data_IF_589227981524
#
_entry.id   IF_589227981524
#
_cell.length_a   1.000
_cell.length_b   1.000
_cell.length_c   1.000
_cell.angle_alpha   90.00
_cell.angle_beta   90.00
_cell.angle_gamma   90.00
#
_symmetry.space_group_name_H-M   'P 1'
#
loop_
_entity.id
_entity.type
_entity.pdbx_description
1 polymer ?
#
# COMPACT_ATOMS: atom_id res chain seq x y z
N UNK A 1 19.70 20.72 4.88
CA UNK A 1 19.70 20.22 3.65
C UNK A 1 19.92 19.60 3.46
N UNK A 2 19.31 18.13 2.91
CA UNK A 2 20.05 16.75 3.07
C UNK A 2 20.16 16.53 1.39
N UNK A 3 20.90 15.24 1.00
CA UNK A 3 20.82 15.21 -0.72
C UNK A 3 19.91 13.66 -1.19
N UNK A 4 19.78 13.90 -2.25
CA UNK A 4 18.90 12.99 -2.50
C UNK A 4 18.89 11.39 -1.80
N UNK A 5 20.42 10.95 -1.54
CA UNK A 5 21.01 9.23 -1.36
C UNK A 5 20.16 9.53 0.41
N UNK A 6 20.09 10.49 1.13
CA UNK A 6 19.97 10.47 2.37
C UNK A 6 18.13 10.61 2.39
N UNK A 7 17.67 10.75 1.60
CA UNK A 7 16.25 11.37 1.26
C UNK A 7 15.32 9.70 0.94
N UNK A 8 16.19 9.48 0.14
CA UNK A 8 15.82 7.85 -0.18
C UNK A 8 16.00 6.91 0.79
N UNK A 9 16.91 6.74 1.47
CA UNK A 9 17.50 5.79 3.38
C UNK A 9 16.18 6.44 3.97
N UNK A 10 15.81 7.65 4.09
CA UNK A 10 14.56 7.79 5.05
C UNK A 10 13.45 7.39 4.62
N UNK A 11 12.84 7.77 3.20
CA UNK A 11 11.70 7.07 2.89
C UNK A 11 11.65 5.60 2.40
N UNK A 12 12.17 5.27 2.09
CA UNK A 12 12.58 3.92 1.40
C UNK A 12 12.12 3.85 0.24
N UNK A 13 12.45 4.86 -0.68
CA UNK A 13 12.32 5.20 -1.96
C UNK A 13 13.35 5.21 -2.75
N UNK A 14 13.54 4.76 -4.44
CA UNK A 14 14.94 5.20 -5.21
C UNK A 14 15.12 6.86 -4.82
N UNK A 15 16.65 6.70 -5.23
CA UNK A 15 16.73 8.68 -5.52
C UNK A 15 15.90 8.33 -6.85
N UNK A 16 15.28 7.69 -8.07
CA UNK A 16 15.28 7.99 -9.24
C UNK A 16 13.56 9.08 -8.45
N UNK A 17 12.98 8.13 -7.70
CA UNK A 17 11.64 8.86 -7.48
C UNK A 17 11.80 10.34 -6.56
N UNK A 18 12.66 10.18 -6.45
CA UNK A 18 12.90 11.53 -5.52
C UNK A 18 13.16 12.76 -6.07
N UNK A 19 14.48 12.40 -7.13
CA UNK A 19 14.55 13.50 -8.39
C UNK A 19 13.15 13.82 -8.92
N UNK A 20 12.27 13.04 -9.48
CA UNK A 20 10.87 13.28 -10.03
C UNK A 20 9.84 13.42 -8.83
N UNK A 21 9.96 13.84 -7.27
CA UNK A 21 9.32 14.58 -6.27
C UNK A 21 10.02 15.84 -6.26
N UNK A 22 11.22 16.30 -6.61
CA UNK A 22 11.71 17.83 -6.44
C UNK A 22 11.81 18.57 -7.74
N UNK A 23 11.59 17.37 -9.15
CA UNK A 23 11.21 18.06 -10.24
C UNK A 23 9.82 18.51 -10.71
N UNK A 24 8.97 17.61 -9.71
CA UNK A 24 7.31 17.73 -9.97
C UNK A 24 7.26 19.06 -8.55
N UNK A 25 7.98 19.21 -7.63
CA UNK A 25 7.69 20.33 -7.47
C UNK A 25 6.77 19.71 -5.66
N UNK A 26 7.08 18.38 -5.90
CA UNK A 26 6.14 17.83 -4.77
C UNK A 26 7.44 17.68 -2.90
N UNK A 27 8.12 18.35 -3.83
CA UNK A 27 9.55 18.24 -2.37
C UNK A 27 9.64 19.64 -2.52
N UNK A 28 10.45 20.47 -1.75
CA UNK A 28 11.20 21.96 -1.46
C UNK A 28 12.42 21.25 -1.35
N UNK A 29 12.82 21.19 -3.19
CA UNK A 29 13.92 21.41 -3.55
C UNK A 29 15.38 22.30 -3.92
N UNK A 30 16.14 22.83 -3.56
CA UNK A 30 17.14 23.40 -4.75
C UNK A 30 18.45 22.66 -5.50
N UNK A 31 18.51 22.97 -6.21
CA UNK A 31 19.90 22.62 -7.31
C UNK A 31 20.64 23.16 -7.30
N UNK A 32 21.86 22.41 -6.74
CA UNK A 32 23.18 22.88 -7.03
C UNK A 32 24.17 22.24 -8.20
N UNK A 33 24.34 22.75 -8.80
CA UNK A 33 25.03 21.91 -10.02
C UNK A 33 24.60 20.82 -10.28
N UNK A 34 25.18 19.75 -9.80
CA UNK A 34 24.15 17.88 -10.41
C UNK A 34 23.73 17.72 -9.61
N UNK A 35 23.67 18.38 -8.54
CA UNK A 35 23.09 17.62 -7.03
C UNK A 35 22.01 18.55 -6.58
N UNK A 36 21.15 17.57 -6.24
CA UNK A 36 19.62 18.22 -5.53
C UNK A 36 19.82 17.70 -3.77
N UNK A 37 19.66 19.11 -3.07
CA UNK A 37 19.53 19.46 -1.85
C UNK A 37 17.86 19.48 -1.55
N UNK A 38 17.45 19.08 -0.63
CA UNK A 38 16.15 18.81 -0.03
C UNK A 38 16.21 19.02 1.21
N UNK A 39 15.03 19.88 1.34
CA UNK A 39 14.78 20.69 2.63
C UNK A 39 13.66 19.39 3.92
N UNK A 40 14.82 19.10 5.14
CA UNK A 40 13.99 18.29 5.76
C UNK A 40 12.83 18.48 6.06
N UNK A 41 12.17 19.38 6.69
CA UNK A 41 10.89 19.55 6.56
C UNK A 41 9.43 19.33 5.65
N UNK A 42 10.43 19.42 4.16
CA UNK A 42 9.13 18.76 2.96
C UNK A 42 9.24 17.07 2.86
N UNK A 43 10.12 16.58 3.58
CA UNK A 43 9.82 15.17 3.97
C UNK A 43 8.86 14.75 4.52
N UNK A 44 8.59 15.32 5.90
CA UNK A 44 7.38 14.87 6.52
C UNK A 44 6.23 15.08 5.64
N UNK A 45 5.80 16.22 4.87
CA UNK A 45 4.87 16.42 3.61
C UNK A 45 4.38 14.88 3.18
N UNK A 46 5.77 14.30 2.51
CA UNK A 46 5.48 13.26 1.52
C UNK A 46 5.63 11.99 2.43
N UNK A 47 5.65 11.55 3.91
CA UNK A 47 5.21 10.55 4.44
C UNK A 47 3.23 10.51 5.09
N UNK A 48 3.27 12.26 5.08
CA UNK A 48 1.55 11.86 5.31
C UNK A 48 0.58 11.51 3.88
N UNK A 49 1.29 11.09 2.51
CA UNK A 49 0.59 10.58 1.48
C UNK A 49 1.05 9.19 1.00
N UNK A 50 1.62 8.63 1.93
CA UNK A 50 1.70 7.47 2.26
C UNK A 50 0.36 6.37 2.93
N UNK A 51 -0.04 7.19 3.68
CA UNK A 51 -1.59 6.82 3.73
C UNK A 51 -2.54 7.23 2.75
N UNK A 52 -3.34 6.09 2.62
CA UNK A 52 -4.23 6.18 1.37
C UNK A 52 -4.32 5.95 0.10
N UNK A 53 -4.17 4.65 -0.31
CA UNK A 53 -4.59 4.31 -1.78
C UNK A 53 -5.80 4.82 -2.43
N UNK A 54 -5.49 6.23 -2.74
CA UNK A 54 -6.53 7.28 -3.72
C UNK A 54 -6.30 7.58 -4.68
N UNK A 55 -5.27 6.61 -5.25
CA UNK A 55 -5.09 6.50 -7.00
C UNK A 55 -5.00 4.99 -7.32
N UNK A 56 -6.39 4.46 -7.61
CA UNK A 56 -7.13 3.33 -8.48
C UNK A 56 -8.46 3.14 -7.93
N UNK A 57 -9.45 3.62 -8.40
CA UNK A 57 -11.01 2.87 -8.77
C UNK A 57 -11.95 4.51 -8.96
N UNK A 58 -11.83 5.39 -9.43
CA UNK A 58 -13.05 5.69 -10.26
C UNK A 58 -14.12 4.68 -11.19
N UNK A 59 -14.44 3.84 -10.64
CA UNK A 59 -15.68 2.98 -11.19
C UNK A 59 -16.99 4.11 -11.12
N UNK A 60 -17.19 4.72 -12.59
CA UNK A 60 -18.43 5.34 -12.34
C UNK A 60 -19.30 4.22 -12.20
N UNK A 61 -20.29 4.66 -11.11
CA UNK A 61 -21.62 3.95 -10.54
C UNK A 61 -22.54 4.70 -11.03
N UNK A 62 -23.21 4.95 -11.89
CA UNK A 62 -23.49 5.54 -12.29
C UNK A 62 -25.23 5.31 -10.96
N UNK A 63 -26.14 6.06 -10.67
CA UNK A 63 -27.44 6.13 -11.07
C UNK A 63 -27.96 7.73 -10.33
N UNK A 64 -28.31 8.48 -11.59
CA UNK A 64 -29.73 9.33 -11.58
C UNK A 64 -29.95 10.57 -9.89
N UNK A 65 -29.96 11.52 -10.62
CA UNK A 65 -31.09 12.90 -10.67
C UNK A 65 -30.55 12.87 -8.79
N UNK A 66 -31.05 14.62 -8.62
CA UNK A 66 -31.35 16.20 -8.71
C UNK A 66 -29.83 16.80 -8.46
N UNK A 67 -30.11 18.77 -9.37
CA UNK A 67 -29.67 19.65 -9.22
C UNK A 67 -28.74 20.30 -8.56
N UNK A 68 -27.93 20.92 -8.31
CA UNK A 68 -26.72 21.50 -7.73
C UNK A 68 -27.09 22.31 -6.86
N UNK A 69 -27.34 21.70 -5.31
CA UNK A 69 -27.46 22.37 -3.97
C UNK A 69 -26.19 23.07 -3.74
N UNK A 70 -25.87 24.64 -3.86
CA UNK A 70 -24.88 25.35 -3.07
C UNK A 70 -25.01 25.17 -2.08
N UNK A 71 -23.88 24.48 -1.09
CA UNK A 71 -23.59 24.46 0.08
C UNK A 71 -22.82 23.51 0.31
N UNK A 72 -21.68 22.74 -0.11
CA UNK A 72 -20.44 21.89 0.32
C UNK A 72 -20.31 22.11 1.77
N UNK A 73 -21.24 21.77 2.73
CA UNK A 73 -20.69 21.67 4.19
C UNK A 73 -19.63 20.72 4.19
N UNK A 74 -18.36 21.12 3.74
CA UNK A 74 -17.11 20.25 4.16
C UNK A 74 -17.31 19.48 5.62
N UNK A 75 -17.54 18.29 5.50
CA UNK A 75 -17.56 16.97 6.24
C UNK A 75 -16.24 17.85 7.43
N UNK A 76 -16.46 17.80 8.62
CA UNK A 76 -15.86 18.33 9.62
C UNK A 76 -14.19 16.83 9.36
N UNK A 77 -12.93 17.41 9.23
CA UNK A 77 -11.94 16.03 9.33
C UNK A 77 -12.25 14.91 9.37
N UNK A 78 -12.95 14.46 10.54
CA UNK A 78 -12.78 13.45 11.82
C UNK A 78 -13.65 12.84 10.61
N UNK A 79 -14.90 12.71 10.34
CA UNK A 79 -15.78 12.18 9.39
C UNK A 79 -14.66 11.15 8.73
N UNK A 80 -13.79 11.59 7.82
CA UNK A 80 -13.25 11.12 6.72
C UNK A 80 -12.27 10.16 7.44
N UNK A 81 -11.74 10.38 8.79
CA UNK A 81 -10.91 9.89 9.10
C UNK A 81 -11.25 8.30 9.92
N UNK A 82 -12.68 8.77 10.70
CA UNK A 82 -13.90 7.58 10.82
C UNK A 82 -13.81 6.39 9.50
N UNK A 83 -14.07 6.60 8.67
CA UNK A 83 -14.43 6.06 7.38
C UNK A 83 -13.53 5.54 6.87
N UNK A 84 -12.43 5.84 6.74
CA UNK A 84 -10.78 5.76 6.37
C UNK A 84 -10.80 4.27 7.56
N UNK A 85 -10.36 4.64 8.48
CA UNK A 85 -10.89 3.51 9.62
C UNK A 85 -11.42 1.97 9.40
N UNK A 86 -12.44 2.66 9.18
CA UNK A 86 -13.80 1.43 9.33
C UNK A 86 -13.17 0.36 7.66
N UNK A 87 -13.22 1.13 6.68
CA UNK A 87 -12.63 0.67 5.13
C UNK A 87 -10.98 -0.13 5.52
N UNK A 88 -10.18 1.17 6.35
CA UNK A 88 -8.74 -0.62 6.41
C UNK A 88 -8.60 -1.43 7.30
N UNK A 89 -10.23 -1.12 8.39
CA UNK A 89 -9.99 -2.27 9.08
C UNK A 89 -10.72 -3.88 8.74
N UNK A 90 -11.71 -3.30 7.53
CA UNK A 90 -12.70 -4.37 6.72
C UNK A 90 -10.94 -5.17 5.90
N UNK A 91 -10.38 -4.00 5.42
CA UNK A 91 -9.29 -4.99 4.46
C UNK A 91 -8.73 -5.68 5.49
N UNK A 92 -8.17 -5.31 6.20
CA UNK A 92 -7.30 -6.07 7.57
C UNK A 92 -8.29 -7.63 7.97
N UNK A 93 -9.04 -7.60 8.37
CA UNK A 93 -9.52 -8.48 8.49
C UNK A 93 -10.57 -9.23 7.32
N UNK A 94 -10.64 -8.92 5.94
CA UNK A 94 -10.13 -9.58 4.84
C UNK A 94 -8.89 -10.58 4.67
N UNK A 95 -7.59 -9.72 5.01
CA UNK A 95 -6.55 -10.41 4.47
C UNK A 95 -6.47 -11.31 5.73
N UNK A 96 -6.62 -11.41 6.77
CA UNK A 96 -6.64 -12.32 8.08
C UNK A 96 -6.95 -13.60 7.46
N UNK A 97 -8.27 -13.41 7.02
CA UNK A 97 -9.16 -14.95 6.91
C UNK A 97 -8.23 -15.01 5.26
N UNK A 98 -8.08 -14.63 4.69
CA UNK A 98 -7.07 -14.81 2.97
C UNK A 98 -5.94 -15.69 3.86
N UNK A 99 -5.30 -15.31 4.68
CA UNK A 99 -4.31 -15.86 5.17
C UNK A 99 -4.50 -17.03 5.79
N UNK A 100 -5.42 -16.95 6.81
CA UNK A 100 -6.15 -18.12 7.84
C UNK A 100 -6.28 -19.28 6.51
N UNK A 101 -7.03 -18.89 5.46
CA UNK A 101 -7.24 -20.02 4.13
C UNK A 101 -6.23 -20.58 3.29
N UNK A 102 -4.95 -19.78 3.49
CA UNK A 102 -3.74 -20.63 2.87
C UNK A 102 -3.18 -20.73 3.85
N UNK A 103 -3.11 -20.85 4.70
CA UNK A 103 -2.55 -21.43 5.97
C UNK A 103 -3.27 -23.06 6.03
N UNK A 104 -4.55 -23.23 5.89
CA UNK A 104 -5.14 -24.53 6.04
C UNK A 104 -4.86 -25.56 4.63
N UNK A 105 -4.71 -24.63 3.28
CA UNK A 105 -4.29 -25.14 2.10
C UNK A 105 -2.90 -25.90 2.06
N UNK A 106 -1.62 -24.99 3.02
CA UNK A 106 -0.61 -25.79 2.90
C UNK A 106 -0.48 -26.64 3.72
N UNK A 107 -1.29 -26.92 5.02
CA UNK A 107 -1.49 -28.03 5.70
C UNK A 107 -1.93 -29.23 5.17
N UNK A 108 -2.63 -29.28 4.14
CA UNK A 108 -3.70 -30.23 3.42
C UNK A 108 -2.61 -30.63 2.49
N UNK A 109 -2.22 -30.04 2.12
CA UNK A 109 -0.85 -30.15 0.59
C UNK A 109 0.49 -30.98 1.66
N UNK A 110 0.74 -30.64 2.70
CA UNK A 110 2.22 -31.29 3.30
C UNK A 110 1.29 -33.04 4.19
N UNK A 111 -0.26 -33.02 4.13
CA UNK A 111 -0.33 -33.95 4.94
C UNK A 111 -1.02 -35.07 3.14
N UNK A 112 -1.15 -34.56 2.11
CA UNK A 112 -0.97 -34.90 0.77
C UNK A 112 -0.02 -35.62 0.81
N UNK A 113 1.03 -34.78 0.74
CA UNK A 113 2.23 -35.18 0.21
C UNK A 113 3.19 -36.46 1.50
N UNK A 114 2.93 -36.14 2.59
CA UNK A 114 3.12 -37.21 3.64
C UNK A 114 2.86 -38.69 3.00
N UNK A 115 1.23 -38.42 2.84
CA UNK A 115 0.38 -39.95 2.44
C UNK A 115 1.12 -40.20 1.20
N UNK A 116 1.69 -39.40 -0.10
CA UNK A 116 2.37 -40.25 -1.24
C UNK A 116 3.51 -40.66 -0.98
N UNK A 117 4.11 -40.03 -0.09
CA UNK A 117 5.84 -40.69 0.40
C UNK A 117 5.32 -41.65 1.28
N UNK A 118 4.61 -42.02 2.20
CA UNK A 118 4.41 -43.57 3.01
C UNK A 118 3.41 -44.52 1.96
N UNK A 119 2.93 -43.80 0.70
CA UNK A 119 2.01 -44.83 -0.21
C UNK A 119 3.45 -45.44 -1.21
N UNK A 120 4.17 -44.22 -1.78
CA UNK A 120 5.47 -45.03 -2.33
C UNK A 120 6.26 -45.72 -1.90
N UNK A 121 6.31 -45.71 -0.73
CA UNK A 121 7.33 -46.51 0.00
C UNK A 121 6.65 -47.62 0.15
N UNK A 122 5.29 -48.29 0.37
CA UNK A 122 4.91 -49.72 1.13
C UNK A 122 5.07 -50.22 -0.73
N UNK A 123 4.44 -49.32 -2.08
CA UNK A 123 4.68 -49.93 -2.98
C UNK A 123 6.41 -50.51 -3.03
N UNK A 124 7.38 -49.55 -3.07
CA UNK A 124 8.33 -50.32 -3.08
C UNK A 124 9.02 -51.76 -2.77
N UNK A 125 8.77 -51.87 -0.97
CA UNK A 125 8.72 -52.92 -0.31
C UNK A 125 8.07 -53.87 -0.28
N UNK A 126 6.58 -54.27 -1.44
CA UNK A 126 5.96 -54.74 -1.91
C UNK A 126 6.59 -56.27 -2.92
N UNK A 127 7.54 -55.71 -3.48
CA UNK A 127 8.31 -56.71 -4.69
C UNK A 127 9.54 -57.68 -3.43
#
# INVERSE_FOLDING_TARGET
MITTKEASLRLGLTERTIRNYCSKGRLKCEKRGKIWYIEESSLDDVLEVKVVGTEETERKIGTEYDEPSSKSLALPPYYLLVRENGYLKAQVDIFKNQIEELKNRIKLLEEQLTYQKTSWIKRLFKR
#
